data_IF_116716334939
#
_entry.id   IF_116716334939
#
_cell.length_a   1.000
_cell.length_b   1.000
_cell.length_c   1.000
_cell.angle_alpha   90.00
_cell.angle_beta   90.00
_cell.angle_gamma   90.00
#
_symmetry.space_group_name_H-M   'P 1'
#
loop_
_entity.id
_entity.type
_entity.pdbx_description
1 polymer ?
#
# COMPACT_ATOMS: atom_id res chain seq x y z
N UNK A 1 12.30 2.86 12.95
CA UNK A 1 11.76 1.66 12.29
C UNK A 1 11.43 1.80 10.40
N UNK A 2 11.57 1.33 9.69
CA UNK A 2 11.95 1.05 8.28
C UNK A 2 10.36 1.79 7.64
N UNK A 3 9.25 1.43 8.55
CA UNK A 3 7.70 1.49 7.66
C UNK A 3 7.47 1.76 8.75
N UNK A 4 6.90 2.51 9.90
CA UNK A 4 6.31 2.12 11.26
C UNK A 4 5.37 3.76 11.42
N UNK A 5 5.98 5.10 10.93
CA UNK A 5 4.91 5.78 11.17
C UNK A 5 4.04 5.72 9.47
N UNK A 6 4.80 5.47 8.79
CA UNK A 6 4.01 5.46 7.31
C UNK A 6 2.99 4.09 7.09
N UNK A 7 3.21 3.23 7.27
CA UNK A 7 2.26 2.15 8.12
C UNK A 7 0.95 2.60 9.10
N UNK A 8 1.59 3.22 9.83
CA UNK A 8 0.40 3.89 10.81
C UNK A 8 -0.62 4.92 10.01
N UNK A 9 -0.02 5.95 8.91
CA UNK A 9 -0.85 6.71 8.64
C UNK A 9 -1.21 5.89 7.36
N UNK A 10 -1.10 5.30 6.70
CA UNK A 10 -1.79 4.21 5.78
C UNK A 10 -2.76 3.33 6.30
N UNK A 11 -2.74 3.40 7.47
CA UNK A 11 -3.75 1.91 7.95
C UNK A 11 -4.44 2.84 9.21
N UNK A 12 -4.76 4.56 9.03
CA UNK A 12 -5.39 5.24 9.76
C UNK A 12 -7.09 5.43 9.23
N UNK A 13 -7.50 4.08 9.47
CA UNK A 13 -8.78 4.30 8.60
C UNK A 13 -9.79 3.32 9.22
N UNK A 14 -11.14 3.34 9.79
CA UNK A 14 -11.57 1.95 10.02
C UNK A 14 -11.83 0.91 8.69
N UNK A 15 -12.00 -0.23 9.08
CA UNK A 15 -11.81 -1.15 8.37
C UNK A 15 -12.65 -1.20 6.92
N UNK A 16 -14.00 -0.67 6.95
CA UNK A 16 -15.21 -0.60 6.47
C UNK A 16 -14.86 0.46 4.95
N UNK A 17 -13.45 1.77 5.28
CA UNK A 17 -13.44 2.39 4.16
C UNK A 17 -11.70 2.69 4.20
N UNK A 18 -11.11 1.45 4.73
CA UNK A 18 -9.91 1.53 4.54
C UNK A 18 -9.17 1.39 3.25
N UNK A 19 -9.90 0.32 2.05
CA UNK A 19 -9.16 0.71 0.84
C UNK A 19 -9.19 1.69 0.24
N UNK A 20 -10.39 2.77 0.46
CA UNK A 20 -10.46 4.36 -0.78
C UNK A 20 -8.86 5.18 0.18
N UNK A 21 -8.90 5.11 1.84
CA UNK A 21 -7.85 5.69 2.57
C UNK A 21 -6.28 5.26 2.15
N UNK A 22 -6.26 4.04 1.75
CA UNK A 22 -4.81 3.23 1.43
C UNK A 22 -4.50 4.03 0.23
N UNK A 23 -5.61 3.42 -1.04
CA UNK A 23 -5.22 4.15 -2.06
C UNK A 23 -5.09 5.76 -2.17
N UNK A 24 -5.85 6.47 -2.19
CA UNK A 24 -4.95 8.04 -1.81
C UNK A 24 -3.97 8.10 -0.84
N UNK A 25 -3.58 7.51 0.08
CA UNK A 25 -2.57 7.72 0.70
C UNK A 25 -1.57 7.63 0.37
N UNK A 26 -1.53 6.30 -1.11
CA UNK A 26 -0.26 6.03 -1.91
C UNK A 26 0.08 7.33 -2.78
N UNK A 27 -1.05 7.49 -3.76
CA UNK A 27 -0.96 8.28 -4.67
C UNK A 27 -0.84 10.32 -4.09
N UNK A 28 -1.19 10.00 -2.89
CA UNK A 28 -0.97 11.81 -2.19
C UNK A 28 0.52 11.98 -1.67
N UNK A 29 0.71 10.75 -1.04
CA UNK A 29 2.18 10.94 -0.12
C UNK A 29 3.45 10.78 -1.47
N UNK A 30 3.08 10.68 -2.38
CA UNK A 30 3.76 10.67 -3.55
C UNK A 30 4.19 11.88 -4.59
N UNK A 31 2.94 12.45 -4.26
CA UNK A 31 2.92 13.78 -5.06
C UNK A 31 3.99 14.91 -4.39
N UNK A 32 3.85 14.93 -3.11
CA UNK A 32 4.21 15.60 -2.04
C UNK A 32 5.95 15.24 -1.36
N UNK A 33 6.13 13.94 -1.52
CA UNK A 33 7.76 13.68 -1.15
C UNK A 33 8.31 12.72 -1.92
N UNK A 34 8.18 12.31 -3.32
CA UNK A 34 9.22 12.19 -4.03
C UNK A 34 9.83 10.44 -3.78
N UNK A 35 9.45 9.90 -2.90
CA UNK A 35 9.11 8.54 -2.64
C UNK A 35 8.14 7.99 -1.79
N UNK A 36 7.65 6.86 -2.35
CA UNK A 36 6.36 6.31 -1.60
C UNK A 36 7.31 5.29 -0.53
N UNK A 37 7.15 5.23 0.69
CA UNK A 37 7.27 4.51 1.88
C UNK A 37 7.06 3.51 1.61
N UNK A 38 6.15 2.58 0.91
CA UNK A 38 5.67 1.10 0.86
C UNK A 38 6.24 0.76 -0.57
N UNK A 39 6.65 1.72 -1.38
CA UNK A 39 7.26 1.16 -3.13
C UNK A 39 8.73 0.45 -2.32
N UNK A 40 9.36 0.91 -1.40
CA UNK A 40 10.73 0.82 -1.10
C UNK A 40 10.74 -1.27 -0.90
N UNK A 41 10.11 -1.54 -0.52
CA UNK A 41 10.21 -2.76 -0.59
C UNK A 41 9.92 -4.02 -1.97
N UNK A 42 9.64 -3.33 -3.18
CA UNK A 42 9.90 -3.62 -4.69
C UNK A 42 11.55 -3.46 -4.68
N UNK A 43 12.12 -2.30 -4.35
CA UNK A 43 13.37 -2.84 -4.48
C UNK A 43 14.53 -3.21 -3.03
N UNK A 44 13.76 -3.72 -2.40
CA UNK A 44 14.46 -4.74 -1.35
C UNK A 44 15.59 -5.72 -1.62
N UNK A 45 15.31 -6.24 -3.01
CA UNK A 45 16.33 -7.19 -4.10
C UNK A 45 17.44 -6.43 -4.29
N UNK A 46 17.72 -5.37 -4.62
CA UNK A 46 18.66 -4.31 -4.78
C UNK A 46 19.56 -3.84 -3.65
N UNK A 47 19.21 -4.36 -2.84
CA UNK A 47 20.23 -3.88 -1.36
C UNK A 47 20.25 -4.94 0.04
N UNK A 48 20.81 -6.13 -0.76
CA UNK A 48 21.35 -6.97 0.43
C UNK A 48 20.61 -7.25 1.57
N UNK A 49 21.20 -7.33 2.78
CA UNK A 49 21.29 -7.61 3.98
C UNK A 49 20.11 -6.29 4.22
N UNK A 50 20.42 -5.23 3.55
CA UNK A 50 19.37 -3.98 4.07
C UNK A 50 18.05 -4.44 3.21
N UNK A 51 18.32 -5.02 2.25
CA UNK A 51 16.72 -5.76 1.52
C UNK A 51 15.99 -6.64 2.86
N UNK A 52 17.14 -7.75 3.33
CA UNK A 52 16.09 -8.23 4.61
C UNK A 52 15.55 -7.53 5.52
N UNK A 53 16.43 -6.89 6.06
CA UNK A 53 15.47 -5.65 7.25
C UNK A 53 14.35 -5.04 6.68
N UNK A 54 14.63 -4.57 5.38
CA UNK A 54 13.07 -4.06 4.42
C UNK A 54 11.81 -5.03 4.72
N UNK A 55 12.37 -6.38 4.00
CA UNK A 55 11.38 -7.11 4.26
C UNK A 55 10.64 -7.29 5.80
N UNK A 56 11.57 -7.47 6.14
CA UNK A 56 11.12 -8.26 8.07
C UNK A 56 10.22 -6.97 8.29
N UNK A 57 10.93 -5.56 7.98
CA UNK A 57 10.19 -4.79 8.31
C UNK A 57 8.70 -4.70 7.87
N UNK A 58 8.59 -4.88 6.22
CA UNK A 58 7.15 -4.54 5.76
C UNK A 58 6.38 -5.82 6.39
N UNK A 59 6.65 -7.13 6.56
CA UNK A 59 6.22 -8.20 7.07
C UNK A 59 5.78 -7.87 8.87
N UNK A 60 5.93 -6.89 8.95
CA UNK A 60 6.03 -7.20 10.64
C UNK A 60 5.48 -6.16 10.71
N UNK A 61 4.84 -4.64 10.01
CA UNK A 61 4.96 -3.20 10.14
C UNK A 61 3.69 -3.15 9.36
N UNK A 62 3.65 -3.64 7.97
CA UNK A 62 2.53 -3.35 7.25
C UNK A 62 2.06 -4.29 7.04
N UNK A 63 2.02 -5.90 6.07
CA UNK A 63 0.85 -6.90 6.53
C UNK A 63 1.05 -7.37 7.75
N UNK A 64 1.43 -7.21 8.88
CA UNK A 64 0.92 -7.94 9.84
C UNK A 64 0.17 -6.93 11.07
N UNK A 65 0.35 -5.55 10.68
CA UNK A 65 -0.68 -4.76 11.42
C UNK A 65 -1.85 -4.87 10.69
N UNK A 66 -1.83 -4.97 9.06
CA UNK A 66 -3.07 -5.02 8.84
C UNK A 66 -3.89 -6.57 8.77
N UNK A 67 -3.23 -7.62 8.74
CA UNK A 67 -3.57 -8.95 8.89
C UNK A 67 -4.87 -8.44 10.84
N UNK A 68 -3.49 -8.46 11.45
CA UNK A 68 -4.18 -7.91 12.88
C UNK A 68 -5.74 -7.27 12.82
N UNK A 69 -5.91 -6.19 11.84
CA UNK A 69 -6.74 -5.40 11.85
C UNK A 69 -8.51 -6.31 11.14
N UNK A 70 -7.82 -7.39 10.20
CA UNK A 70 -8.79 -7.75 9.55
C UNK A 70 -9.34 -9.35 10.50
N UNK A 71 -11.15 -9.33 10.12
CA UNK A 71 -11.74 -10.36 10.71
C UNK A 71 -12.39 -10.90 9.01
N UNK A 72 -12.48 -12.48 10.28
CA UNK A 72 -13.38 -13.80 9.84
C UNK A 72 -11.98 -14.38 8.87
N UNK A 73 -12.02 -15.18 7.93
CA UNK A 73 -10.64 -16.57 7.13
C UNK A 73 -10.28 -15.71 6.29
N UNK A 74 -9.01 -16.40 6.55
CA UNK A 74 -7.69 -15.87 5.57
C UNK A 74 -7.23 -14.35 5.90
N UNK A 75 -7.56 -14.14 6.84
CA UNK A 75 -6.93 -12.74 7.13
C UNK A 75 -5.53 -11.99 6.49
N UNK A 76 -4.58 -13.19 6.48
CA UNK A 76 -3.16 -13.04 6.38
C UNK A 76 -3.06 -13.25 4.85
N UNK A 77 -3.70 -13.97 3.93
CA UNK A 77 -3.76 -14.00 2.71
C UNK A 77 -4.23 -12.66 1.68
N UNK A 78 -5.66 -12.36 2.41
CA UNK A 78 -6.30 -10.95 2.05
C UNK A 78 -5.61 -10.05 2.30
N UNK A 79 -4.59 -9.77 3.19
CA UNK A 79 -3.67 -8.37 3.96
C UNK A 79 -2.69 -8.48 3.12
N UNK A 80 -2.04 -9.63 2.35
CA UNK A 80 -1.03 -9.74 1.49
C UNK A 80 -1.81 -9.14 0.05
N UNK A 81 -2.55 -9.64 -0.18
CA UNK A 81 -3.41 -9.22 -1.99
C UNK A 81 -3.96 -7.87 -1.51
N UNK A 82 -4.56 -7.12 -0.28
CA UNK A 82 -5.00 -5.43 -0.41
C UNK A 82 -3.79 -5.31 -0.68
N UNK A 83 -2.20 -5.71 0.14
CA UNK A 83 -1.29 -4.48 -0.49
C UNK A 83 -0.44 -4.80 -1.80
N UNK A 84 -0.84 -5.96 -1.84
CA UNK A 84 -0.11 -6.53 -3.23
C UNK A 84 -1.31 -5.23 -4.70
N UNK A 85 -2.38 -5.56 -4.72
CA UNK A 85 -2.98 -4.51 -5.54
C UNK A 85 -2.98 -3.17 -4.92
N UNK A 86 -2.33 -2.64 -3.66
CA UNK A 86 -2.20 -1.40 -3.58
C UNK A 86 -0.73 -1.04 -4.45
N UNK A 87 0.22 -1.84 -4.25
CA UNK A 87 1.78 -1.81 -5.02
C UNK A 87 1.86 -1.11 -6.27
N UNK A 88 0.82 -1.80 -7.18
CA UNK A 88 0.27 -1.61 -8.85
C UNK A 88 0.16 -0.13 -9.10
N UNK A 89 -0.93 0.69 -7.97
CA UNK A 89 -0.50 2.22 -8.90
C UNK A 89 0.06 2.87 -8.24
N UNK A 90 0.85 2.70 -7.07
CA UNK A 90 2.09 2.71 -6.86
C UNK A 90 3.42 3.23 -7.54
N UNK A 91 3.63 1.92 -8.62
CA UNK A 91 4.14 1.18 -9.20
C UNK A 91 4.13 2.33 -10.42
N UNK A 92 3.28 2.05 -11.22
CA UNK A 92 2.28 2.88 -12.14
C UNK A 92 2.55 4.63 -12.27
N UNK A 93 1.90 5.41 -10.98
CA UNK A 93 2.33 6.49 -11.07
C UNK A 93 4.11 7.25 -10.61
N UNK A 94 4.48 6.15 -10.02
CA UNK A 94 5.66 6.65 -10.00
C UNK A 94 6.92 6.28 -10.00
N UNK A 95 7.19 4.69 -10.44
CA UNK A 95 8.00 4.07 -10.82
C UNK A 95 8.05 4.25 -12.83
N UNK A 96 6.88 3.54 -12.96
CA UNK A 96 6.80 3.43 -14.59
C UNK A 96 6.53 4.86 -14.96
N UNK A 97 5.93 5.85 -14.42
CA UNK A 97 5.65 7.09 -14.01
C UNK A 97 4.89 7.23 -15.41
N UNK A 98 3.46 5.98 -15.83
CA UNK A 98 2.73 6.53 -16.61
C UNK A 98 2.01 7.37 -17.14
N UNK A 99 2.17 7.84 -18.26
CA UNK A 99 1.48 9.03 -18.67
C UNK A 99 0.01 9.65 -17.93
N UNK A 100 -0.28 8.81 -19.18
CA UNK A 100 -2.13 8.66 -18.82
C UNK A 100 -2.75 8.10 -17.19
N UNK A 101 -2.22 7.30 -16.87
CA UNK A 101 -2.69 7.53 -15.43
C UNK A 101 -1.49 8.54 -14.15
N UNK A 102 -0.49 9.23 -14.55
CA UNK A 102 -0.77 10.80 -13.62
C UNK A 102 -1.36 11.91 -14.25
N UNK A 103 -2.19 11.65 -15.72
CA UNK A 103 -3.06 13.16 -15.83
C UNK A 103 -4.24 12.94 -15.05
N UNK A 104 -4.72 11.68 -15.10
CA UNK A 104 -5.94 11.25 -14.54
C UNK A 104 -5.94 12.17 -13.15
N UNK A 105 -7.30 12.64 -12.62
CA UNK A 105 -7.46 13.14 -11.00
C UNK A 105 -7.38 12.13 -10.08
N UNK A 106 -6.83 12.31 -9.17
CA UNK A 106 -6.80 11.83 -7.93
C UNK A 106 -7.47 10.66 -7.76
N UNK A 107 -8.82 11.70 -7.75
CA UNK A 107 -10.16 10.55 -6.88
C UNK A 107 -10.70 9.92 -7.75
N UNK A 108 -10.58 9.91 -9.18
CA UNK A 108 -10.80 9.40 -10.49
C UNK A 108 -9.74 7.87 -10.16
N UNK A 109 -8.72 8.25 -10.17
CA UNK A 109 -7.97 6.96 -9.68
C UNK A 109 -8.43 6.01 -8.27
N UNK A 110 -8.99 6.80 -7.35
CA UNK A 110 -9.06 6.69 -6.17
C UNK A 110 -10.20 5.35 -6.00
N UNK A 111 -11.52 6.18 -6.93
CA UNK A 111 -12.58 5.42 -7.23
C UNK A 111 -12.71 4.45 -8.29
N UNK A 112 -11.65 4.12 -9.02
CA UNK A 112 -11.53 3.37 -9.57
C UNK A 112 -10.07 1.87 -8.94
N UNK A 113 -9.82 2.53 -8.13
CA UNK A 113 -8.99 0.91 -7.91
C UNK A 113 -9.47 0.93 -6.27
N UNK A 114 -10.09 2.04 -5.23
CA UNK A 114 -10.24 1.71 -3.96
C UNK A 114 -11.41 0.32 -3.51
N UNK A 115 -12.70 -0.26 -4.91
CA UNK A 115 -12.86 -1.22 -4.77
C UNK A 115 -12.68 -2.51 -4.38
N UNK A 116 -11.18 -2.96 -5.42
CA UNK A 116 -10.51 -4.00 -5.88
C UNK A 116 -9.86 -4.25 -4.49
N UNK A 117 -9.37 -2.86 -3.74
CA UNK A 117 -8.57 -2.94 -2.21
C UNK A 117 -9.35 -3.21 -1.27
N UNK A 118 -10.67 -2.80 -1.29
CA UNK A 118 -11.71 -2.82 -0.48
C UNK A 118 -12.08 -4.33 0.07
N UNK A 119 -12.43 -4.89 -1.44
CA UNK A 119 -12.61 -6.46 -1.65
C UNK A 119 -11.89 -7.63 -0.81
N UNK A 120 -10.54 -7.16 -0.74
CA UNK A 120 -9.81 -8.20 0.02
C UNK A 120 -9.69 -7.73 1.81
N UNK A 121 -10.41 -6.74 1.70
CA UNK A 121 -10.58 -5.89 3.69
C UNK A 121 -11.52 -6.45 4.27
N UNK A 122 -12.76 -6.98 3.50
CA UNK A 122 -14.26 -7.01 4.00
C UNK A 122 -14.20 -8.89 3.50
N UNK A 123 -14.93 -9.00 4.27
CA UNK A 123 -15.21 -10.77 3.68
C UNK A 123 -16.20 -10.88 2.77
#
# INVERSE_FOLDING_TARGET
MPFGTDADALLDAPVARLGPHMVRHVLVSRSGRGADPLLRIVFAPLHGERGDILRAGFRAQVTGRLTARLTGPDAAPRAGLAVATLLGPGVMYGIARGAEVRRAAIDALIDRYAPGVQAHLTP
#
